data_IF_543904659019
#
_entry.id   IF_543904659019
#
_cell.length_a   1.000
_cell.length_b   1.000
_cell.length_c   1.000
_cell.angle_alpha   90.00
_cell.angle_beta   90.00
_cell.angle_gamma   90.00
#
_symmetry.space_group_name_H-M   'P 1'
#
loop_
_entity.id
_entity.type
_entity.pdbx_description
1 polymer ?
#
# COMPACT_ATOMS: atom_id res chain seq x y z
N UNK A 1 28.85 11.93 15.32
CA UNK A 1 28.56 10.94 15.42
C UNK A 1 27.91 9.80 14.18
N UNK A 2 28.87 9.08 14.11
CA UNK A 2 28.66 8.21 12.84
C UNK A 2 27.76 6.76 13.31
N UNK A 3 26.38 6.58 12.86
CA UNK A 3 25.59 6.02 13.00
C UNK A 3 26.44 4.85 12.30
N UNK A 4 27.26 3.92 13.03
CA UNK A 4 28.19 3.09 12.44
C UNK A 4 27.77 1.53 11.79
N UNK A 5 26.65 0.94 12.65
CA UNK A 5 25.81 -0.12 12.59
C UNK A 5 23.99 0.05 12.89
N UNK A 6 24.01 -1.09 12.86
CA UNK A 6 22.17 -1.87 12.89
C UNK A 6 22.44 -2.09 14.77
N UNK A 7 23.28 -2.53 15.11
CA UNK A 7 23.91 -2.73 16.57
C UNK A 7 23.43 -1.46 17.23
N UNK A 8 23.98 -0.40 16.56
CA UNK A 8 23.81 0.92 17.83
C UNK A 8 22.47 1.00 18.35
N UNK A 9 21.23 0.37 17.18
CA UNK A 9 19.48 0.90 17.31
C UNK A 9 19.23 -0.56 18.37
N UNK A 10 19.80 -1.69 18.22
CA UNK A 10 19.53 -2.33 19.17
C UNK A 10 20.08 -2.23 20.73
N UNK A 11 20.93 -1.56 20.53
CA UNK A 11 21.87 -1.00 21.81
C UNK A 11 21.34 -0.19 22.61
N UNK A 12 20.40 0.38 22.37
CA UNK A 12 19.76 1.46 22.83
C UNK A 12 17.83 1.11 23.97
N UNK A 13 18.35 -0.39 23.82
CA UNK A 13 17.69 -1.13 24.82
C UNK A 13 15.56 -1.19 24.97
N UNK A 14 15.34 -1.15 23.68
CA UNK A 14 13.98 -1.04 22.93
C UNK A 14 13.51 -0.05 22.96
N UNK A 15 14.00 1.06 22.83
CA UNK A 15 13.48 2.50 22.08
C UNK A 15 13.21 2.11 20.33
N UNK A 16 14.26 1.53 19.96
CA UNK A 16 14.12 1.17 18.40
C UNK A 16 12.59 0.27 18.24
N UNK A 17 12.50 -0.60 19.10
CA UNK A 17 10.90 -1.40 18.73
C UNK A 17 9.73 -0.75 18.31
N UNK A 18 10.13 0.47 19.59
CA UNK A 18 8.53 1.60 19.63
C UNK A 18 8.88 2.42 18.27
N UNK A 19 9.68 3.18 17.64
CA UNK A 19 10.18 4.04 16.66
C UNK A 19 9.64 3.01 15.22
N UNK A 20 10.72 1.74 14.95
CA UNK A 20 10.19 1.10 13.93
C UNK A 20 8.96 0.32 13.40
N UNK A 21 8.63 0.19 15.21
CA UNK A 21 7.36 -0.47 15.43
C UNK A 21 5.92 0.83 14.56
N UNK A 22 5.93 1.54 15.35
CA UNK A 22 5.07 3.21 14.70
C UNK A 22 5.53 3.07 13.32
N UNK A 23 6.64 3.27 12.66
CA UNK A 23 7.12 3.40 11.08
C UNK A 23 6.47 2.27 10.31
N UNK A 24 6.98 1.14 10.76
CA UNK A 24 6.09 -0.46 9.85
C UNK A 24 4.52 -0.15 10.44
N UNK A 25 3.58 0.24 11.09
CA UNK A 25 2.21 0.17 11.37
C UNK A 25 2.02 1.08 10.13
N UNK A 26 2.36 2.63 10.13
CA UNK A 26 2.25 3.49 9.39
C UNK A 26 2.65 2.60 7.64
N UNK A 27 3.10 2.65 7.66
CA UNK A 27 3.83 1.73 6.46
C UNK A 27 2.50 0.58 5.59
N UNK A 28 2.17 -0.43 6.83
CA UNK A 28 1.36 -1.28 6.59
C UNK A 28 0.05 -0.74 6.31
N UNK A 29 -0.25 0.60 7.07
CA UNK A 29 -1.75 0.71 6.47
C UNK A 29 -1.56 2.06 5.04
N UNK A 30 -0.39 2.47 5.26
CA UNK A 30 -0.96 3.10 3.56
C UNK A 30 -0.41 2.04 2.27
N UNK A 31 0.47 0.86 2.46
CA UNK A 31 0.42 -0.02 1.86
C UNK A 31 -1.26 -0.72 1.41
N UNK A 32 -1.97 -0.70 2.70
CA UNK A 32 -2.94 -1.45 2.90
C UNK A 32 -3.64 -0.36 1.76
N UNK A 33 -3.97 0.91 2.17
CA UNK A 33 -4.94 1.69 1.41
C UNK A 33 -4.82 1.70 -0.38
N UNK A 34 -3.06 1.69 -0.44
CA UNK A 34 -2.74 1.55 -1.77
C UNK A 34 -3.27 0.75 -2.17
N UNK A 35 -3.14 -0.47 -2.26
CA UNK A 35 -3.02 -2.05 -2.61
C UNK A 35 -5.09 -2.01 -2.69
N UNK A 36 -5.45 -1.50 -1.88
CA UNK A 36 -7.39 -1.45 -1.82
C UNK A 36 -7.52 -0.29 -3.36
N UNK A 37 -7.23 1.14 -3.03
CA UNK A 37 -7.37 1.51 -4.03
C UNK A 37 -7.20 0.76 -5.66
N UNK A 38 -5.60 -0.04 -5.76
CA UNK A 38 -5.30 -0.31 -6.99
C UNK A 38 -6.29 -1.62 -7.54
N UNK A 39 -7.20 -2.19 -5.97
CA UNK A 39 -8.11 -3.26 -6.45
C UNK A 39 -9.24 -2.73 -7.00
N UNK A 40 -9.72 -1.63 -6.38
CA UNK A 40 -10.79 -0.90 -6.88
C UNK A 40 -10.93 -0.22 -7.68
N UNK A 41 -9.42 0.29 -8.01
CA UNK A 41 -9.54 0.77 -9.98
C UNK A 41 -9.26 -0.51 -10.97
N UNK A 42 -8.70 -1.62 -10.90
CA UNK A 42 -9.04 -2.90 -11.72
C UNK A 42 -10.50 -2.84 -11.74
N UNK A 43 -11.15 -3.21 -10.90
CA UNK A 43 -12.98 -3.06 -10.95
C UNK A 43 -13.51 -2.02 -11.84
N UNK A 44 -13.04 -0.58 -11.35
CA UNK A 44 -13.86 0.07 -11.89
C UNK A 44 -14.03 0.16 -13.82
N UNK A 45 -12.31 -0.21 -13.75
CA UNK A 45 -11.95 -0.24 -15.39
C UNK A 45 -12.62 -1.47 -16.07
N UNK A 46 -13.13 -2.98 -15.34
CA UNK A 46 -13.58 -4.12 -15.70
C UNK A 46 -15.35 -3.17 -16.17
N UNK A 47 -15.94 -2.14 -15.10
CA UNK A 47 -16.88 -2.13 -15.42
C UNK A 47 -17.14 -1.16 -16.81
N UNK A 48 -16.32 -0.36 -16.76
CA UNK A 48 -16.27 0.69 -17.55
C UNK A 48 -16.02 -0.10 -19.17
N UNK A 49 -15.38 -1.23 -19.18
CA UNK A 49 -15.23 -2.23 -20.17
C UNK A 49 -16.09 -3.05 -20.64
N UNK A 50 -17.28 -3.52 -19.51
CA UNK A 50 -17.82 -4.35 -19.82
C UNK A 50 -19.40 -3.46 -20.63
N UNK A 51 -19.39 -2.17 -20.01
CA UNK A 51 -20.36 -0.92 -20.56
C UNK A 51 -20.41 -0.84 -22.01
N UNK A 52 -18.97 -0.56 -22.12
CA UNK A 52 -18.65 -0.28 -23.48
C UNK A 52 -19.07 -1.62 -24.24
N UNK A 53 -19.01 -2.90 -23.95
CA UNK A 53 -18.58 -3.67 -24.80
C UNK A 53 -20.76 -4.00 -24.81
N UNK A 54 -21.76 -3.66 -24.03
CA UNK A 54 -22.52 -3.92 -23.85
C UNK A 54 -23.68 -2.68 -25.14
N UNK A 55 -22.51 -1.68 -24.89
CA UNK A 55 -22.91 -0.09 -26.05
C UNK A 55 -22.84 -0.58 -27.35
N UNK A 56 -21.65 -1.74 -27.39
CA UNK A 56 -21.47 -1.71 -29.46
C UNK A 56 -22.51 -2.79 -29.27
N UNK A 57 -22.73 -3.86 -29.11
CA UNK A 57 -24.09 -4.70 -29.59
C UNK A 57 -25.17 -4.53 -29.42
N UNK A 58 -25.46 -2.96 -28.79
CA UNK A 58 -26.57 -2.59 -29.42
C UNK A 58 -27.16 -2.04 -30.70
N UNK A 59 -26.25 -1.33 -31.47
CA UNK A 59 -25.92 -0.39 -31.78
C UNK A 59 -25.92 -1.58 -33.59
N UNK A 60 -25.61 -2.38 -33.16
CA UNK A 60 -25.68 -3.64 -34.56
C UNK A 60 -27.00 -3.88 -34.30
#
# INVERSE_FOLDING_TARGET
MHWSSVGDFFAMGGYAVYVWGSVLACTVLMLGEVLSVRAGRARAWQRVRDERALGDQRHD
#
